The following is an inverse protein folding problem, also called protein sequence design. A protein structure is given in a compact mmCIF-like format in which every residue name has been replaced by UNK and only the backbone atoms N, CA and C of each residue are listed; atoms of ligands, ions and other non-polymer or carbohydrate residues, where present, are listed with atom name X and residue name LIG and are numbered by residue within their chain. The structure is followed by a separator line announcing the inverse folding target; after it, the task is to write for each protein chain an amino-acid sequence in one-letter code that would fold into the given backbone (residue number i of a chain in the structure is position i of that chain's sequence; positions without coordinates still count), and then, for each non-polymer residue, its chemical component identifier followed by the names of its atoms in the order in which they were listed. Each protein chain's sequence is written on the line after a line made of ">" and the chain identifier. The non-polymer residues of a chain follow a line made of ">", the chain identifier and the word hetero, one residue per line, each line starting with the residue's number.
data_IF_330576849629
#
_entry.id   IF_330576849629
#
_cell.length_a   1.000
_cell.length_b   1.000
_cell.length_c   1.000
_cell.angle_alpha   90.00
_cell.angle_beta   90.00
_cell.angle_gamma   90.00
#
_symmetry.space_group_name_H-M   'P 1'
#
loop_
_entity.id
_entity.type
_entity.pdbx_description
1 polymer ?
#
# COMPACT_ATOMS: atom_id res chain seq x y z
N UNK A 1 14.18 3.05 24.13
CA UNK A 1 14.31 2.88 23.03
C UNK A 1 12.71 3.20 22.09
N UNK A 2 13.00 4.04 21.13
CA UNK A 2 11.91 4.23 20.35
C UNK A 2 11.40 3.39 19.31
N UNK A 3 10.14 2.22 19.60
CA UNK A 3 10.01 1.90 18.45
C UNK A 3 8.28 1.83 17.27
N UNK A 4 8.34 2.28 16.24
CA UNK A 4 7.26 2.22 15.54
C UNK A 4 6.66 1.36 14.22
N UNK A 5 5.40 1.01 14.73
CA UNK A 5 4.58 0.13 13.64
C UNK A 5 4.56 1.23 12.83
N UNK A 6 4.03 0.57 11.69
CA UNK A 6 4.11 1.25 10.19
C UNK A 6 3.28 0.64 8.93
N UNK A 7 2.32 0.88 8.52
CA UNK A 7 1.51 -0.23 7.33
C UNK A 7 0.92 0.70 6.28
N UNK A 8 1.53 0.20 5.37
CA UNK A 8 1.19 1.16 4.23
C UNK A 8 0.06 1.06 3.13
N UNK A 9 -1.14 1.91 3.18
CA UNK A 9 -2.03 1.78 2.01
C UNK A 9 -1.67 2.78 0.73
N UNK A 10 -1.69 1.81 -0.49
CA UNK A 10 -1.28 2.24 -1.87
C UNK A 10 -2.19 2.04 -3.40
N UNK A 11 -1.76 2.98 -3.60
CA UNK A 11 -2.77 2.71 -5.30
C UNK A 11 -1.51 2.11 -6.17
N UNK A 12 -2.17 1.06 -7.49
CA UNK A 12 -1.14 0.96 -8.53
C UNK A 12 -2.02 0.17 -9.59
N UNK A 13 -1.65 0.89 -10.97
CA UNK A 13 -2.40 0.26 -11.99
C UNK A 13 -1.97 -1.34 -12.16
N UNK A 14 -0.59 -1.82 -11.56
CA UNK A 14 -0.15 -2.84 -11.59
C UNK A 14 -0.34 -3.78 -10.61
N UNK A 15 -0.13 -5.32 -10.94
CA UNK A 15 -0.77 -5.86 -10.03
C UNK A 15 0.33 -6.65 -8.98
N UNK A 16 0.52 -6.46 -7.77
CA UNK A 16 1.80 -6.67 -7.00
C UNK A 16 1.53 -8.13 -6.97
N UNK A 17 0.62 -8.69 -7.14
CA UNK A 17 0.75 -10.23 -6.76
C UNK A 17 1.80 -11.28 -8.35
N UNK A 18 1.56 -10.13 -9.45
CA UNK A 18 2.18 -10.36 -10.44
C UNK A 18 3.76 -9.86 -10.61
N UNK A 19 3.83 -8.42 -10.78
CA UNK A 19 5.15 -7.98 -10.81
C UNK A 19 5.77 -7.88 -9.39
N UNK A 20 5.58 -8.12 -8.21
CA UNK A 20 5.84 -8.44 -7.24
C UNK A 20 6.28 -7.05 -6.36
N UNK A 21 6.77 -6.72 -5.07
CA UNK A 21 6.81 -5.72 -4.16
C UNK A 21 8.16 -4.28 -4.61
N UNK A 22 8.64 -4.59 -5.18
CA UNK A 22 9.48 -3.33 -6.00
C UNK A 22 9.65 -3.31 -7.35
N UNK A 23 8.90 -3.81 -8.02
CA UNK A 23 8.46 -3.51 -9.39
C UNK A 23 6.77 -2.95 -9.25
N UNK A 24 6.20 -2.67 -8.09
CA UNK A 24 5.13 -2.19 -7.83
C UNK A 24 5.30 -0.49 -7.33
N UNK A 25 6.16 -0.81 -6.57
CA UNK A 25 7.03 0.22 -6.07
C UNK A 25 7.50 1.30 -6.41
N UNK A 26 8.37 0.82 -7.67
CA UNK A 26 8.70 1.67 -8.96
C UNK A 26 7.73 1.90 -10.40
N UNK A 27 6.93 1.44 -10.32
CA UNK A 27 6.10 1.99 -11.04
C UNK A 27 5.66 3.50 -10.83
N UNK A 28 5.78 4.68 -11.90
CA UNK A 28 5.05 5.68 -11.37
C UNK A 28 4.25 6.40 -11.40
N UNK A 29 2.81 5.43 -11.50
CA UNK A 29 1.73 5.89 -11.33
C UNK A 29 1.17 5.00 -9.66
N UNK A 30 2.47 4.00 -9.10
CA UNK A 30 1.99 3.75 -7.78
C UNK A 30 2.26 4.78 -6.86
N UNK A 31 1.49 4.93 -5.67
CA UNK A 31 1.63 6.27 -4.93
C UNK A 31 0.72 5.54 -3.34
N UNK A 32 1.52 6.15 -2.26
CA UNK A 32 0.94 6.15 -1.24
C UNK A 32 -0.85 6.64 -1.35
N UNK A 33 -1.49 6.22 -0.48
CA UNK A 33 -2.75 7.01 -0.17
C UNK A 33 -2.51 7.51 1.37
N UNK A 34 -2.46 6.34 2.42
CA UNK A 34 -1.75 6.50 3.72
C UNK A 34 -1.11 5.81 4.33
N UNK A 35 -0.49 6.52 5.45
CA UNK A 35 1.06 5.27 6.27
C UNK A 35 0.18 5.53 7.65
N UNK A 36 -0.42 4.19 8.32
CA UNK A 36 -0.97 4.34 9.71
C UNK A 36 0.26 4.56 10.26
N UNK A 37 0.65 4.68 11.59
CA UNK A 37 1.66 4.96 12.55
C UNK A 37 1.43 4.99 13.96
N UNK A 38 2.23 4.01 14.44
CA UNK A 38 1.22 3.79 16.14
C UNK A 38 3.48 3.51 16.69
N UNK A 39 3.62 4.19 17.86
CA UNK A 39 4.57 4.02 18.91
C UNK A 39 3.82 2.78 19.91
N UNK A 40 4.92 1.89 19.88
CA UNK A 40 4.70 0.68 20.86
C UNK A 40 4.41 0.84 21.84
N UNK A 41 5.34 2.23 22.56
CA UNK A 41 4.63 2.22 24.24
C UNK A 41 3.48 3.22 24.15
N UNK A 42 3.15 4.03 23.27
CA UNK A 42 1.49 4.87 23.05
C UNK A 42 0.46 3.67 22.27
N UNK A 43 0.13 2.55 22.35
CA UNK A 43 -1.21 1.46 21.06
C UNK A 43 -1.76 2.18 21.38
N UNK A 44 -2.47 2.86 21.63
CA UNK A 44 -3.63 3.66 21.37
C UNK A 44 -3.72 4.85 21.06
N UNK A 45 -2.90 4.97 20.55
CA UNK A 45 -2.32 6.35 19.64
C UNK A 45 -1.81 6.58 18.08
N UNK A 46 -2.78 6.16 17.35
CA UNK A 46 -2.78 5.34 15.66
C UNK A 46 -2.76 6.79 15.13
N UNK A 47 -1.56 7.28 14.38
CA UNK A 47 -1.95 8.79 13.42
C UNK A 47 -1.55 8.29 12.40
N UNK A 48 -2.39 9.15 11.28
CA UNK A 48 -2.27 8.87 9.71
C UNK A 48 -1.67 9.93 9.28
N UNK A 49 -1.04 9.42 8.61
CA UNK A 49 -0.19 10.61 7.22
C UNK A 49 -0.69 9.75 6.12
N UNK A 50 -1.25 11.19 5.52
CA UNK A 50 -1.95 11.24 3.95
C UNK A 50 -1.29 11.66 3.22
N UNK A 51 -0.65 11.00 2.01
CA UNK A 51 -0.46 11.26 1.03
C UNK A 51 -0.27 12.05 0.84
N UNK A 52 0.28 13.05 -0.14
CA UNK A 52 0.61 14.54 -0.31
C UNK A 52 -0.66 14.83 -1.83
N UNK A 53 -0.39 13.86 -2.56
CA UNK A 53 -1.78 13.37 -4.19
C UNK A 53 -2.94 13.49 -3.19
N UNK A 54 -3.45 12.93 -1.96
CA UNK A 54 -4.38 12.68 -1.37
C UNK A 54 -4.96 13.47 -0.24
N UNK A 55 -4.48 14.45 0.19
CA UNK A 55 -4.80 15.63 1.27
C UNK A 55 -6.21 15.77 0.82
N UNK A 56 -6.40 16.41 -0.65
CA UNK A 56 -7.86 16.93 -0.91
C UNK A 56 -9.26 15.90 -0.40
N UNK A 57 -8.88 14.88 -0.19
CA UNK A 57 -9.70 13.92 0.01
C UNK A 57 -9.78 13.91 1.67
N UNK A 58 -8.49 13.54 2.18
CA UNK A 58 -9.00 13.83 3.97
C UNK A 58 -7.44 14.42 4.15
N UNK A 59 -7.74 15.24 5.39
CA UNK A 59 -6.44 16.09 6.06
C UNK A 59 -5.18 15.28 6.82
N UNK A 60 -3.93 15.36 6.24
CA UNK A 60 -2.76 14.68 7.51
C UNK A 60 -3.36 14.84 8.77
N UNK A 61 -3.07 14.24 9.73
CA UNK A 61 -2.39 14.00 11.01
C UNK A 61 -1.55 14.12 11.40
N UNK A 62 -0.51 13.87 10.91
CA UNK A 62 1.16 13.72 10.82
C UNK A 62 1.60 14.73 9.87
N UNK A 63 2.08 15.79 9.64
CA UNK A 63 3.24 16.07 8.78
C UNK A 63 3.79 15.46 8.38
N UNK A 64 4.85 15.99 7.09
CA UNK A 64 6.17 15.20 6.49
C UNK A 64 7.05 15.65 7.16
N UNK A 65 7.31 16.49 8.17
CA UNK A 65 8.27 17.07 8.90
C UNK A 65 8.07 16.20 9.75
N UNK A 66 6.93 15.87 10.57
CA UNK A 66 6.83 14.96 12.07
C UNK A 66 7.21 14.14 11.53
N UNK A 67 6.63 12.85 10.62
CA UNK A 67 6.86 12.04 10.22
C UNK A 67 8.61 11.78 9.82
N UNK A 68 8.96 12.25 8.77
CA UNK A 68 11.07 12.30 9.18
C UNK A 68 11.11 12.55 10.34
N UNK A 69 11.06 13.13 11.27
CA UNK A 69 11.34 13.09 12.75
C UNK A 69 11.13 12.19 13.36
N UNK A 70 9.65 11.78 13.03
CA UNK A 70 9.45 9.85 13.84
C UNK A 70 10.73 8.98 13.53
N UNK A 71 10.55 9.16 11.95
CA UNK A 71 11.46 7.56 11.59
C UNK A 71 12.58 7.60 11.49
N UNK A 72 13.61 9.10 11.59
CA UNK A 72 15.01 9.49 11.78
C UNK A 72 15.45 8.71 13.02
N UNK A 73 14.13 9.21 14.27
CA UNK A 73 14.82 9.13 15.49
C UNK A 73 14.01 8.19 15.99
N UNK A 74 13.65 6.79 15.25
CA UNK A 74 13.17 5.74 15.78
C UNK A 74 14.28 5.02 15.88
N UNK A 75 14.51 3.77 16.64
CA UNK A 75 15.37 2.74 16.78
C UNK A 75 15.04 0.95 15.93
N UNK A 76 13.79 1.14 15.78
CA UNK A 76 13.02 0.11 15.03
C UNK A 76 11.46 0.73 14.31
N UNK A 77 11.91 0.05 13.46
CA UNK A 77 10.67 0.58 12.06
C UNK A 77 10.24 -0.95 11.54
N UNK A 78 8.79 -0.92 12.66
CA UNK A 78 8.43 -2.41 12.47
C UNK A 78 6.89 -2.69 11.43
N UNK A 79 7.61 -3.76 10.48
CA UNK A 79 6.11 -4.16 9.63
C UNK A 79 5.49 -5.41 9.31
N UNK A 80 4.00 -5.44 9.16
CA UNK A 80 4.44 -7.49 9.00
C UNK A 80 4.60 -7.45 7.49
N UNK A 81 5.41 -8.40 6.60
CA UNK A 81 5.74 -8.71 5.56
C UNK A 81 6.61 -7.19 5.25
N UNK A 82 7.37 -6.92 5.75
CA UNK A 82 8.38 -5.35 5.72
C UNK A 82 9.21 -5.18 4.62
N UNK A 83 9.51 -6.12 3.54
CA UNK A 83 10.10 -6.03 1.84
C UNK A 83 8.90 -5.17 1.55
N UNK A 84 7.43 -5.17 2.08
CA UNK A 84 6.85 -4.35 0.75
C UNK A 84 6.75 -2.96 1.24
N UNK A 85 7.04 -2.69 2.86
CA UNK A 85 6.96 -1.46 3.50
C UNK A 85 8.47 -0.68 2.96
N UNK A 86 9.47 -1.53 2.84
CA UNK A 86 10.75 -1.45 2.70
C UNK A 86 10.84 -0.59 0.62
N UNK A 87 9.87 -1.20 0.29
CA UNK A 87 10.28 -1.27 -1.31
C UNK A 87 9.11 0.56 -1.57
N UNK A 88 8.74 0.68 -0.80
CA UNK A 88 7.33 1.73 -1.17
C UNK A 88 7.88 3.03 -0.09
N UNK A 89 8.84 2.35 1.05
CA UNK A 89 9.47 3.22 1.41
C UNK A 89 10.35 3.84 0.86
N UNK A 90 11.64 2.82 -0.20
CA UNK A 90 12.11 3.85 -1.18
C UNK A 90 12.13 4.46 -2.08
N UNK A 91 11.28 4.08 -3.09
CA UNK A 91 11.11 4.31 -4.30
C UNK A 91 9.75 5.37 -4.70
N UNK A 92 8.80 4.95 -3.00
CA UNK A 92 7.97 7.00 -3.24
C UNK A 92 8.69 7.58 -2.17
N UNK A 93 8.41 7.12 -0.99
CA UNK A 93 9.09 7.96 0.25
C UNK A 93 10.73 8.69 0.13
N UNK A 94 11.54 7.89 -0.15
CA UNK A 94 12.70 8.80 -0.41
C UNK A 94 12.92 8.89 -1.53
N UNK A 95 12.69 9.05 -2.86
CA UNK A 95 12.80 9.24 -4.63
C UNK A 95 11.98 10.15 -4.54
N UNK A 96 10.55 10.17 -4.46
CA UNK A 96 9.74 11.09 -4.70
C UNK A 96 9.30 12.11 -3.82
N UNK A 97 9.27 11.50 -2.05
CA UNK A 97 8.46 12.73 -1.56
C UNK A 97 10.19 13.46 -0.62
N UNK A 98 11.31 12.73 -0.94
CA UNK A 98 12.28 13.27 -0.06
C UNK A 98 12.87 12.74 1.38
N UNK A 99 12.19 11.82 1.69
CA UNK A 99 12.40 10.95 3.19
C UNK A 99 13.90 10.35 2.88
N UNK A 100 14.48 10.36 4.03
CA UNK A 100 15.41 9.76 4.41
C UNK A 100 15.35 8.01 4.65
N UNK A 101 16.20 7.46 3.80
CA UNK A 101 15.88 6.03 3.95
C UNK A 101 16.29 5.10 5.26
N UNK A 102 16.05 4.00 5.70
CA UNK A 102 15.60 3.61 6.81
C UNK A 102 16.39 2.48 6.34
N UNK A 103 17.58 2.41 7.46
CA UNK A 103 18.41 1.55 7.93
C UNK A 103 18.53 -0.03 7.64
N UNK A 104 18.28 -0.95 6.87
CA UNK A 104 17.67 -2.14 7.30
C UNK A 104 18.26 -2.74 8.35
N UNK A 105 19.30 -2.55 9.23
CA UNK A 105 18.80 -2.82 11.16
C UNK A 105 18.31 -2.65 11.66
N UNK A 106 17.23 -1.26 11.53
CA UNK A 106 16.31 -1.15 11.41
C UNK A 106 14.87 -1.17 11.94
N UNK A 107 14.58 -2.12 10.76
CA UNK A 107 13.38 -3.08 10.09
C UNK A 107 13.55 -4.18 11.23
N UNK A 108 11.79 -4.18 11.47
CA UNK A 108 12.30 -5.80 12.01
C UNK A 108 10.49 -5.67 11.42
N UNK A 109 10.50 -7.05 10.93
CA UNK A 109 9.55 -7.95 10.40
C UNK A 109 9.13 -8.99 11.20
N UNK A 110 7.65 -8.44 11.31
CA UNK A 110 6.94 -9.52 12.48
C UNK A 110 6.34 -10.83 11.57
N UNK A 111 5.76 -10.60 10.39
CA UNK A 111 5.92 -12.42 9.54
C UNK A 111 7.19 -13.67 9.70
N UNK A 112 8.22 -12.58 10.12
CA UNK A 112 9.35 -13.17 10.01
C UNK A 112 9.60 -13.97 11.04
N UNK A 113 9.40 -12.64 12.43
CA UNK A 113 9.40 -13.35 13.52
C UNK A 113 8.33 -14.24 13.91
N UNK A 114 6.98 -14.26 13.05
CA UNK A 114 6.01 -14.76 13.16
C UNK A 114 6.67 -16.81 12.89
N UNK A 115 7.52 -16.41 11.72
CA UNK A 115 8.02 -18.20 11.05
C UNK A 115 8.99 -18.64 12.18
N UNK A 116 9.97 -17.67 12.73
CA UNK A 116 11.10 -17.75 13.52
C UNK A 116 10.46 -18.80 14.82
N UNK A 117 9.60 -18.81 15.49
CA UNK A 117 8.53 -19.57 16.28
C UNK A 117 7.34 -20.34 16.29
N UNK A 118 7.43 -20.98 14.67
CA UNK A 118 6.22 -21.84 14.08
C UNK A 118 5.03 -21.46 14.12
N UNK A 119 4.44 -19.78 14.00
CA UNK A 119 3.87 -19.16 13.62
C UNK A 119 2.99 -18.75 12.18
N UNK A 120 1.67 -18.98 11.50
CA UNK A 120 1.81 -18.53 10.42
C UNK A 120 2.07 -17.00 9.85
N UNK A 121 2.61 -17.09 8.50
CA UNK A 121 3.53 -15.53 8.22
C UNK A 121 2.15 -14.51 8.07
N UNK A 122 0.78 -15.08 7.65
CA UNK A 122 -0.44 -14.34 7.52
C UNK A 122 -0.73 -13.99 8.82
N UNK A 123 -0.80 -12.57 8.87
CA UNK A 123 -1.16 -11.87 10.11
C UNK A 123 -3.02 -12.17 10.94
N UNK A 124 -3.81 -12.51 9.73
CA UNK A 124 -4.73 -12.64 10.27
C UNK A 124 -4.66 -14.16 11.33
N UNK A 125 -3.79 -15.19 10.75
CA UNK A 125 -4.07 -16.42 11.01
C UNK A 125 -2.88 -16.13 12.27
N UNK A 126 -1.94 -15.57 12.10
CA UNK A 126 -1.23 -15.35 13.62
C UNK A 126 -2.01 -14.30 14.92
N UNK A 127 -2.39 -13.59 14.25
CA UNK A 127 -3.35 -13.12 15.34
C UNK A 127 -4.38 -14.19 16.06
N UNK A 128 -5.43 -14.97 15.16
CA UNK A 128 -6.39 -15.72 15.52
C UNK A 128 -5.81 -17.24 16.49
N UNK A 129 -4.04 -17.28 16.10
CA UNK A 129 -3.70 -18.20 17.06
C UNK A 129 -2.95 -17.78 18.21
N UNK A 130 -2.49 -16.77 18.15
CA UNK A 130 -2.40 -16.05 19.35
C UNK A 130 -3.65 -15.52 20.18
N UNK A 131 -4.91 -15.55 19.81
CA UNK A 131 -5.83 -15.63 20.75
C UNK A 131 -5.97 -14.02 20.89
N UNK A 132 -5.24 -12.82 20.02
CA UNK A 132 -5.16 -11.67 19.83
C UNK A 132 -6.85 -10.72 19.94
N UNK A 133 -7.65 -11.56 20.87
CA UNK A 133 -9.01 -11.32 20.29
C UNK A 133 -9.39 -9.60 20.62
N UNK A 134 -9.93 -9.14 19.69
CA UNK A 134 -10.43 -7.82 20.34
C UNK A 134 -10.51 -6.97 18.23
N UNK A 135 -9.84 -7.83 17.58
CA UNK A 135 -9.86 -7.55 16.32
C UNK A 135 -10.05 -8.14 15.13
N UNK A 136 -11.38 -8.05 15.12
CA UNK A 136 -12.11 -8.05 14.32
C UNK A 136 -11.95 -7.51 13.01
N UNK A 137 -11.64 -8.30 11.99
CA UNK A 137 -11.31 -7.54 10.61
C UNK A 137 -12.85 -6.47 10.15
N UNK A 138 -12.84 -5.04 10.01
CA UNK A 138 -13.83 -4.60 9.11
C UNK A 138 -14.00 -4.90 7.59
N UNK A 139 -14.38 -5.80 7.51
CA UNK A 139 -15.52 -6.33 6.29
C UNK A 139 -15.52 -5.25 5.15
N UNK A 140 -16.36 -3.81 6.09
CA UNK A 140 -16.82 -2.65 5.08
C UNK A 140 -15.88 -1.68 4.74
N UNK A 141 -15.21 -1.67 5.71
CA UNK A 141 -13.70 -0.83 5.52
C UNK A 141 -12.69 -1.75 4.29
N UNK A 142 -12.46 -2.64 4.30
CA UNK A 142 -11.68 -3.45 3.28
C UNK A 142 -12.44 -3.72 1.89
N UNK A 143 -13.69 -3.59 1.87
CA UNK A 143 -14.85 -3.35 0.79
C UNK A 143 -14.29 -1.88 0.33
N UNK A 144 -14.11 -0.95 1.09
CA UNK A 144 -13.77 0.26 0.78
C UNK A 144 -12.20 0.63 0.12
N UNK A 145 -11.58 0.25 0.60
CA UNK A 145 -9.92 0.19 0.65
C UNK A 145 -9.67 -0.29 -0.86
N UNK A 146 -10.67 -1.61 -1.27
CA UNK A 146 -10.45 -2.04 -2.41
C UNK A 146 -11.05 -1.06 -3.56
N UNK A 147 -11.69 -0.39 -3.66
CA UNK A 147 -11.81 0.34 -4.69
C UNK A 147 -10.80 1.24 -4.93
N UNK A 148 -9.91 1.75 -3.84
CA UNK A 148 -8.89 2.69 -4.51
C UNK A 148 -7.94 1.66 -5.14
N UNK A 149 -7.19 0.79 -4.62
CA UNK A 149 -6.17 0.41 -4.50
C UNK A 149 -5.55 0.09 -6.42
N UNK A 150 -6.92 0.24 -7.34
CA UNK A 150 -6.75 0.15 -8.72
C UNK A 150 -7.20 0.91 -9.58
N UNK A 151 -6.84 0.91 -10.74
CA UNK A 151 -7.79 2.46 -11.46
C UNK A 151 -9.12 1.17 -12.06
N UNK A 152 -10.14 2.25 -12.29
CA UNK A 152 -11.15 1.73 -12.83
C UNK A 152 -11.13 1.06 -14.15
N UNK A 153 -11.64 0.06 -14.68
CA UNK A 153 -11.12 -0.32 -15.70
C UNK A 153 -12.15 0.39 -16.60
N UNK A 154 -12.38 1.27 -18.09
CA UNK A 154 -13.02 1.37 -18.67
C UNK A 154 -13.74 0.45 -19.16
N UNK A 155 -15.57 1.37 -19.32
CA UNK A 155 -17.00 0.11 -19.32
C UNK A 155 -16.79 -0.71 -20.47
N UNK A 156 -15.92 -0.24 -21.54
CA UNK A 156 -15.58 -1.51 -22.87
C UNK A 156 -14.86 -2.56 -22.50
N UNK A 157 -13.90 -1.95 -21.78
CA UNK A 157 -12.93 -3.31 -20.76
C UNK A 157 -13.92 -4.49 -19.68
N UNK A 158 -14.79 -3.81 -19.22
CA UNK A 158 -15.41 -4.08 -17.71
C UNK A 158 -16.61 -5.14 -18.38
N UNK A 159 -17.05 -4.57 -20.12
CA UNK A 159 -18.07 -5.84 -20.80
C UNK A 159 -17.69 -6.94 -21.05
N UNK A 160 -16.24 -6.67 -21.79
CA UNK A 160 -15.01 -7.94 -21.95
C UNK A 160 -14.62 -8.56 -20.87
N UNK A 161 -14.48 -8.04 -19.93
CA UNK A 161 -14.30 -8.89 -18.43
C UNK A 161 -15.25 -9.79 -18.21
N UNK A 162 -16.27 -9.27 -18.35
CA UNK A 162 -17.80 -9.83 -17.80
C UNK A 162 -18.00 -11.42 -18.37
N UNK A 163 -17.11 -11.40 -19.06
CA UNK A 163 -17.12 -13.19 -19.66
C UNK A 163 -16.08 -14.47 -19.52
N UNK A 164 -16.38 -14.51 -18.11
CA UNK A 164 -15.21 -15.73 -17.58
C UNK A 164 -14.80 -16.99 -18.18
N UNK A 165 -15.71 -16.61 -19.53
CA UNK A 165 -15.81 -18.14 -20.47
C UNK A 165 -14.38 -17.63 -21.64
N UNK A 166 -13.76 -16.55 -21.54
CA UNK A 166 -12.81 -16.33 -22.11
C UNK A 166 -11.52 -15.61 -21.81
N UNK A 167 -10.47 -16.94 -20.81
CA UNK A 167 -9.49 -16.42 -20.23
C UNK A 167 -8.34 -15.32 -21.43
N UNK A 168 -8.02 -15.96 -22.64
CA UNK A 168 -7.46 -15.48 -23.47
C UNK A 168 -7.67 -14.17 -24.01
N UNK A 169 -8.66 -13.51 -23.90
CA UNK A 169 -8.70 -12.28 -24.28
C UNK A 169 -8.76 -11.67 -22.87
N UNK A 170 -8.79 -12.07 -21.63
CA UNK A 170 -8.56 -11.29 -20.94
C UNK A 170 -6.78 -11.60 -20.44
N UNK A 171 -6.17 -12.46 -20.91
CA UNK A 171 -4.98 -12.36 -20.78
C UNK A 171 -4.05 -11.41 -21.67
N UNK A 172 -4.93 -11.31 -22.98
CA UNK A 172 -4.23 -10.44 -24.17
C UNK A 172 -4.32 -9.12 -23.81
N UNK A 173 -5.60 -8.83 -23.40
CA UNK A 173 -6.21 -6.92 -22.46
C UNK A 173 -4.71 -6.75 -21.89
N UNK A 174 -4.41 -7.55 -21.20
CA UNK A 174 -3.32 -7.75 -19.23
C UNK A 174 -2.39 -7.53 -20.47
N UNK A 175 -2.08 -8.84 -21.44
CA UNK A 175 -0.18 -8.70 -21.97
C UNK A 175 -0.46 -7.52 -23.01
N UNK A 176 -1.82 -6.92 -23.64
CA UNK A 176 -1.63 -5.48 -24.36
C UNK A 176 -1.29 -3.88 -23.63
N UNK A 177 -2.19 -3.74 -22.04
CA UNK A 177 -2.17 -3.36 -21.02
C UNK A 177 -0.44 -3.26 -20.67
N UNK A 178 -0.36 -4.63 -20.25
CA UNK A 178 1.67 -4.42 -20.03
C UNK A 178 2.55 -4.60 -21.09
N UNK A 179 2.11 -4.72 -22.34
CA UNK A 179 2.60 -4.11 -23.95
C UNK A 179 2.89 -3.34 -23.92
N UNK A 180 2.20 -2.01 -23.00
CA UNK A 180 1.74 -0.72 -23.44
C UNK A 180 2.68 -0.72 -22.46
N UNK A 181 3.17 -1.33 -20.97
CA UNK A 181 3.83 -0.98 -19.98
C UNK A 181 5.60 -1.68 -20.03
N UNK A 182 5.69 -2.56 -21.50
CA UNK A 182 6.70 -3.32 -21.44
C UNK A 182 7.55 -2.51 -22.73
N UNK A 183 7.02 -1.62 -23.67
CA UNK A 183 7.62 -0.93 -24.59
C UNK A 183 8.73 -0.39 -23.96
N UNK A 184 9.64 -0.46 -23.15
CA UNK A 184 10.86 -0.15 -22.64
C UNK A 184 10.74 1.26 -23.26
N UNK A 185 10.25 2.37 -22.35
CA UNK A 185 10.54 3.84 -22.57
C UNK A 185 9.29 4.00 -21.29
N UNK A 186 9.91 5.48 -21.10
CA UNK A 186 9.07 5.90 -20.17
C UNK A 186 7.58 5.91 -20.00
N UNK A 187 6.60 5.51 -19.69
CA UNK A 187 5.24 5.08 -19.60
C UNK A 187 4.72 6.72 -20.91
N UNK A 188 4.22 6.49 -22.05
CA UNK A 188 3.64 7.21 -22.71
C UNK A 188 2.84 8.15 -21.89
N UNK A 189 3.16 9.79 -21.80
CA UNK A 189 3.22 11.05 -20.69
C UNK A 189 1.40 10.52 -20.99
N UNK A 190 0.83 10.21 -22.10
CA UNK A 190 -0.37 10.54 -22.17
C UNK A 190 -1.29 9.20 -21.78
N UNK A 191 -0.84 7.89 -21.24
CA UNK A 191 -1.33 6.69 -20.43
C UNK A 191 -2.03 7.50 -19.20
N UNK A 192 -1.29 7.72 -18.40
CA UNK A 192 -1.43 8.67 -16.97
C UNK A 192 -2.82 8.87 -16.87
N UNK A 193 -2.98 9.93 -18.14
CA UNK A 193 -4.44 10.72 -18.51
C UNK A 193 -5.39 10.33 -18.42
N UNK A 194 -5.84 8.32 -19.20
CA UNK A 194 -6.68 7.85 -18.73
C UNK A 194 -6.80 6.56 -18.06
N UNK A 195 -5.96 7.02 -17.03
CA UNK A 195 -6.24 6.14 -15.56
C UNK A 195 -7.53 7.19 -14.91
N UNK A 196 -8.73 6.17 -14.85
CA UNK A 196 -9.89 6.21 -13.92
C UNK A 196 -9.79 5.91 -12.07
N UNK A 197 -9.00 6.46 -11.51
CA UNK A 197 -9.22 6.54 -10.14
C UNK A 197 -10.32 6.58 -9.53
N UNK A 198 -10.61 5.76 -8.11
CA UNK A 198 -12.06 5.81 -7.72
C UNK A 198 -11.59 7.24 -6.45
N UNK A 199 -11.85 8.20 -6.25
CA UNK A 199 -11.88 9.03 -5.30
C UNK A 199 -12.87 10.20 -4.84
N UNK A 200 -13.68 9.10 -3.96
CA UNK A 200 -14.93 9.41 -3.16
C UNK A 200 -14.32 10.10 -2.21
N UNK A 201 -14.87 11.24 -1.20
CA UNK A 201 -13.99 11.44 0.10
C UNK A 201 -14.77 11.06 1.26
N UNK A 202 -16.06 10.37 1.24
CA UNK A 202 -16.80 9.83 1.97
C UNK A 202 -16.51 8.55 2.19
N UNK A 203 -15.85 7.70 1.37
CA UNK A 203 -15.07 6.86 1.43
C UNK A 203 -14.13 6.42 1.76
N UNK A 204 -13.27 7.80 1.70
CA UNK A 204 -11.37 8.17 1.77
C UNK A 204 -11.16 8.09 3.16
N UNK A 205 -12.66 8.79 3.88
CA UNK A 205 -12.46 9.14 5.14
C UNK A 205 -12.70 7.54 5.83
N UNK A 206 -13.61 7.04 5.38
CA UNK A 206 -14.09 5.79 6.22
C UNK A 206 -13.04 4.90 6.19
N UNK A 207 -12.17 5.14 4.91
CA UNK A 207 -10.80 3.72 4.52
C UNK A 207 -9.65 4.04 5.80
N UNK A 208 -9.65 5.50 6.17
CA UNK A 208 -8.73 6.22 6.91
C UNK A 208 -9.37 6.10 8.53
N UNK A 209 -10.58 5.58 8.60
CA UNK A 209 -10.91 5.10 9.92
C UNK A 209 -10.96 3.29 10.34
N UNK A 210 -10.31 3.23 9.23
CA UNK A 210 -10.40 1.09 9.17
C UNK A 210 -9.24 1.19 9.55
#
# INVERSE_FOLDING_TARGET
>A
MKRIVADFETRSPVDIKICGAYKYAEHPDTDVTMLAILDVDNPTDIRMWIGPNFRHLHPTEVTDKELADIVDNCDEFIAHNAPFERAIWKYIMCERYGFTDIPIHKVVDTAVMCSMVGLPRNLEKASEFLNASGYVKDMEGSKVMKRFIAPKLPVAAKRKQLNPKNPDLVKSMYERAMGILKIGGVPDFEYHQYLDWYEDKKDFCRMVEY
#
